data_IF_782363633146
#
_entry.id   IF_782363633146
#
_cell.length_a   1.000
_cell.length_b   1.000
_cell.length_c   1.000
_cell.angle_alpha   90.00
_cell.angle_beta   90.00
_cell.angle_gamma   90.00
#
_symmetry.space_group_name_H-M   'P 1'
#
loop_
_entity.id
_entity.type
_entity.pdbx_description
1 polymer ?
#
# COMPACT_ATOMS: atom_id res chain seq x y z
N UNK A 1 3.34 -27.36 11.69
CA UNK A 1 4.17 -26.73 11.86
C UNK A 1 5.13 -25.45 11.30
N UNK A 2 5.54 -24.90 12.06
CA UNK A 2 5.65 -23.23 11.75
C UNK A 2 6.92 -23.16 11.10
N UNK A 3 6.85 -22.55 9.54
CA UNK A 3 8.24 -22.35 8.45
C UNK A 3 9.01 -21.31 9.27
N UNK A 4 10.40 -21.66 8.81
CA UNK A 4 10.97 -20.87 9.67
C UNK A 4 11.43 -19.27 9.20
N UNK A 5 10.39 -18.92 8.40
CA UNK A 5 9.56 -17.50 7.96
C UNK A 5 8.82 -17.09 9.03
N UNK A 6 8.50 -17.67 9.96
CA UNK A 6 7.84 -17.39 10.66
C UNK A 6 7.89 -16.93 11.86
N UNK A 7 9.14 -16.33 12.42
CA UNK A 7 9.88 -16.05 13.52
C UNK A 7 9.57 -14.39 13.45
N UNK A 8 8.83 -14.18 14.25
CA UNK A 8 8.89 -12.39 14.42
C UNK A 8 10.10 -12.03 15.17
N UNK A 9 10.88 -11.85 14.23
CA UNK A 9 12.21 -10.84 15.22
C UNK A 9 11.28 -9.45 15.74
N UNK A 10 11.39 -9.40 17.23
CA UNK A 10 10.94 -8.12 17.94
C UNK A 10 11.07 -7.06 17.54
N UNK A 11 10.51 -6.09 18.31
CA UNK A 11 11.08 -4.47 18.22
C UNK A 11 12.29 -4.04 17.93
N UNK A 12 13.64 -4.67 18.05
CA UNK A 12 14.60 -4.51 18.16
C UNK A 12 15.49 -4.08 17.10
N UNK A 13 14.87 -4.93 15.89
CA UNK A 13 15.83 -5.53 14.54
C UNK A 13 15.98 -4.13 13.62
N UNK A 14 15.34 -3.10 13.87
CA UNK A 14 15.10 -2.25 13.09
C UNK A 14 16.38 -0.42 13.02
N UNK A 15 17.32 -1.00 13.19
CA UNK A 15 18.48 0.15 13.10
C UNK A 15 19.25 0.43 11.60
N UNK A 16 18.18 0.40 10.66
CA UNK A 16 18.87 1.00 9.24
C UNK A 16 19.24 -0.21 8.38
N UNK A 17 19.09 -1.34 8.41
CA UNK A 17 20.32 -2.61 7.94
C UNK A 17 19.82 -2.48 6.53
N UNK A 18 20.76 -1.83 5.43
CA UNK A 18 20.77 -2.45 4.09
C UNK A 18 20.86 -3.94 4.06
N UNK A 19 19.80 -4.45 3.79
CA UNK A 19 19.89 -5.74 3.38
C UNK A 19 20.75 -6.07 1.87
N UNK A 20 21.95 -5.93 1.42
CA UNK A 20 22.67 -6.48 0.51
C UNK A 20 22.84 -8.08 0.15
N UNK A 21 21.25 -8.96 -0.09
CA UNK A 21 21.09 -10.19 -0.74
C UNK A 21 22.66 -10.28 -1.86
N UNK A 22 23.04 -11.68 -1.67
CA UNK A 22 24.00 -12.25 -2.85
C UNK A 22 23.06 -13.16 -3.55
N UNK A 23 23.37 -12.42 -5.16
CA UNK A 23 22.69 -13.48 -6.68
C UNK A 23 21.71 -13.22 -7.30
N UNK A 24 22.04 -12.93 -8.20
CA UNK A 24 21.63 -12.69 -9.97
C UNK A 24 20.36 -11.32 -10.22
N UNK A 25 21.33 -10.42 -10.82
CA UNK A 25 20.49 -9.37 -11.61
C UNK A 25 19.62 -8.41 -11.15
N UNK A 26 20.43 -7.72 -9.61
CA UNK A 26 19.91 -6.29 -9.19
C UNK A 26 20.31 -6.12 -10.47
N UNK A 27 20.14 -4.57 -10.87
CA UNK A 27 20.95 -3.34 -11.52
C UNK A 27 22.03 -3.17 -10.27
N UNK A 28 22.86 -2.56 -10.15
CA UNK A 28 24.15 -3.21 -9.28
C UNK A 28 24.47 -1.89 -8.28
N UNK A 29 23.13 -0.51 -8.63
CA UNK A 29 22.95 0.16 -7.53
C UNK A 29 21.70 -0.14 -7.10
N UNK A 30 20.46 -0.72 -7.49
CA UNK A 30 18.87 -0.59 -6.73
C UNK A 30 19.38 -1.07 -5.38
N UNK A 31 19.10 -0.45 -4.40
CA UNK A 31 18.63 -0.43 -2.43
C UNK A 31 16.92 -0.56 -2.54
N UNK A 32 16.80 -1.64 -1.85
CA UNK A 32 15.07 -1.79 -1.42
C UNK A 32 15.20 -1.21 0.36
N UNK A 33 14.73 -0.08 0.59
CA UNK A 33 14.81 0.27 1.88
C UNK A 33 13.08 0.46 2.81
N UNK A 34 13.77 -0.49 3.46
CA UNK A 34 12.17 -0.58 4.58
C UNK A 34 12.86 0.45 5.44
N UNK A 35 11.36 1.16 5.82
CA UNK A 35 11.30 2.73 6.45
C UNK A 35 10.33 2.61 7.32
N UNK A 36 9.87 3.03 8.76
CA UNK A 36 8.74 3.37 8.94
C UNK A 36 8.07 4.60 9.07
N UNK A 37 6.72 4.56 9.12
CA UNK A 37 5.63 5.61 9.23
C UNK A 37 6.27 7.07 9.71
N UNK A 38 6.47 7.60 8.61
CA UNK A 38 7.18 9.23 9.02
C UNK A 38 6.56 10.00 8.20
N UNK A 39 6.14 11.13 8.56
CA UNK A 39 5.86 12.12 7.67
C UNK A 39 6.48 12.83 6.68
N UNK A 40 8.32 12.66 6.61
CA UNK A 40 9.46 13.16 5.72
C UNK A 40 9.75 11.59 5.56
N UNK A 41 11.19 11.39 4.34
CA UNK A 41 11.68 10.96 4.51
C UNK A 41 13.38 11.62 4.50
N UNK A 42 14.02 10.98 5.83
CA UNK A 42 15.20 11.58 6.05
C UNK A 42 16.05 11.36 5.17
N UNK A 43 16.28 11.08 4.51
CA UNK A 43 17.73 9.97 3.62
C UNK A 43 17.31 10.54 2.38
N UNK A 44 18.98 10.52 2.05
CA UNK A 44 18.89 11.02 0.53
C UNK A 44 18.49 9.74 -0.56
N UNK A 45 17.67 9.85 -1.13
CA UNK A 45 16.96 8.92 -2.64
C UNK A 45 17.68 9.02 -3.82
N UNK A 46 18.06 7.85 -4.34
CA UNK A 46 18.72 7.56 -5.61
C UNK A 46 17.37 7.18 -6.71
N UNK A 47 17.75 7.70 -7.76
CA UNK A 47 17.00 7.21 -8.59
C UNK A 47 16.30 5.91 -8.86
N UNK A 48 17.11 4.47 -8.32
CA UNK A 48 17.05 3.42 -8.48
C UNK A 48 16.91 2.64 -7.01
N UNK A 49 16.44 3.73 -6.47
CA UNK A 49 16.02 3.60 -4.70
C UNK A 49 14.39 2.84 -4.55
N UNK A 50 13.67 1.78 -4.09
CA UNK A 50 12.44 1.21 -3.83
C UNK A 50 12.36 1.40 -2.48
N UNK A 51 12.04 2.72 -1.95
CA UNK A 51 11.09 2.61 -0.77
C UNK A 51 10.21 2.42 -0.03
N UNK A 52 10.06 1.62 0.64
CA UNK A 52 9.10 0.57 0.88
C UNK A 52 8.20 1.03 2.65
N UNK A 53 7.34 1.70 2.75
CA UNK A 53 6.98 2.01 3.91
C UNK A 53 5.78 1.30 4.50
N UNK A 54 5.84 0.18 5.57
CA UNK A 54 4.60 -0.77 5.94
C UNK A 54 3.56 0.20 6.61
N UNK A 55 2.57 0.54 6.76
CA UNK A 55 1.63 1.50 6.87
C UNK A 55 1.41 2.69 6.81
N UNK A 56 1.78 2.87 5.30
CA UNK A 56 2.35 4.05 5.14
C UNK A 56 0.73 5.10 5.22
N UNK A 57 -0.36 4.73 4.77
CA UNK A 57 -1.51 5.11 4.49
C UNK A 57 -2.56 4.91 6.06
N UNK A 58 -2.80 3.53 5.88
CA UNK A 58 -3.27 2.93 7.78
C UNK A 58 -2.75 1.44 8.30
N UNK A 59 -2.48 1.55 9.37
CA UNK A 59 -2.64 0.21 9.86
C UNK A 59 -2.49 -1.36 9.41
N UNK A 60 -1.83 -2.02 8.99
CA UNK A 60 -2.21 -3.42 8.33
C UNK A 60 -3.77 -4.04 8.73
N UNK A 61 -3.98 -3.63 10.07
CA UNK A 61 -5.74 -4.24 10.36
C UNK A 61 -6.35 -3.25 10.42
N UNK A 62 -6.38 -1.89 9.71
CA UNK A 62 -7.48 -1.01 10.07
C UNK A 62 -8.10 -1.21 8.73
N UNK A 63 -9.12 -1.99 8.64
CA UNK A 63 -10.12 -2.11 7.25
C UNK A 63 -11.10 -0.88 7.37
N UNK A 64 -11.57 -0.27 8.34
CA UNK A 64 -12.55 0.62 8.60
C UNK A 64 -12.13 2.08 7.03
N UNK A 65 -11.35 2.44 6.84
CA UNK A 65 -11.22 2.89 5.83
C UNK A 65 -11.48 2.29 4.18
N UNK A 66 -11.44 1.26 4.52
CA UNK A 66 -11.73 0.79 3.16
C UNK A 66 -13.05 0.12 3.16
N UNK A 67 -13.79 -0.23 4.12
CA UNK A 67 -15.41 -0.35 4.75
C UNK A 67 -16.19 0.97 4.31
N UNK A 68 -15.43 1.85 4.92
CA UNK A 68 -16.00 3.17 4.25
C UNK A 68 -16.22 3.86 3.02
N UNK A 69 -14.94 3.29 2.20
CA UNK A 69 -14.79 3.20 1.16
C UNK A 69 -15.97 2.70 0.09
N UNK A 70 -15.69 1.60 0.27
CA UNK A 70 -16.91 0.52 -0.12
C UNK A 70 -18.32 1.27 0.17
N UNK A 71 -18.93 1.36 1.62
CA UNK A 71 -20.08 2.34 1.90
C UNK A 71 -20.74 3.31 1.29
N UNK A 72 -19.44 4.54 0.99
CA UNK A 72 -19.87 5.61 0.29
C UNK A 72 -19.82 5.30 -1.65
N UNK A 73 -19.13 4.17 -2.12
CA UNK A 73 -19.60 4.02 -3.26
C UNK A 73 -20.70 3.54 -3.70
N UNK A 74 -21.24 2.48 -2.77
CA UNK A 74 -22.72 1.81 -2.63
C UNK A 74 -23.53 3.08 -2.48
N UNK A 75 -23.17 3.95 -2.12
CA UNK A 75 -24.44 4.76 -1.45
C UNK A 75 -24.34 6.09 -3.15
N UNK A 76 -23.63 6.10 -3.49
CA UNK A 76 -23.31 6.69 -4.69
C UNK A 76 -24.25 6.30 -5.99
N UNK A 77 -23.81 4.91 -5.76
CA UNK A 77 -24.75 3.85 -6.95
C UNK A 77 -26.24 3.64 -7.05
N UNK A 78 -26.56 3.63 -5.26
CA UNK A 78 -27.49 4.12 -4.79
C UNK A 78 -28.64 5.02 -5.46
N UNK A 79 -27.85 6.33 -5.46
CA UNK A 79 -28.26 7.63 -5.74
C UNK A 79 -28.38 7.92 -7.35
N UNK A 80 -27.96 6.77 -8.08
CA UNK A 80 -27.47 7.01 -9.54
C UNK A 80 -26.67 8.04 -9.91
N UNK A 81 -25.39 8.30 -9.22
CA UNK A 81 -24.57 9.40 -9.42
C UNK A 81 -24.08 8.86 -10.59
N UNK A 82 -23.21 9.81 -11.71
CA UNK A 82 -23.34 8.81 -12.76
C UNK A 82 -21.37 8.18 -12.06
N UNK A 83 -21.01 7.07 -13.42
CA UNK A 83 -19.46 6.87 -13.04
C UNK A 83 -19.13 6.07 -11.99
N UNK A 84 -19.97 5.80 -11.16
CA UNK A 84 -19.88 5.24 -9.93
C UNK A 84 -20.33 3.54 -9.62
N UNK A 85 -20.64 3.03 -11.16
CA UNK A 85 -20.62 1.63 -10.86
C UNK A 85 -19.33 0.92 -10.49
N UNK A 86 -19.84 -0.45 -10.49
CA UNK A 86 -18.24 -1.19 -9.83
C UNK A 86 -18.16 -2.22 -11.47
N UNK A 87 -17.30 -1.57 -12.17
CA UNK A 87 -16.72 -2.15 -13.64
C UNK A 87 -15.60 -3.45 -13.47
N UNK A 88 -15.74 -4.77 -13.49
CA UNK A 88 -14.62 -5.65 -13.69
C UNK A 88 -13.97 -5.04 -14.61
N UNK A 89 -12.40 -5.21 -13.87
CA UNK A 89 -11.48 -5.18 -15.20
C UNK A 89 -9.87 -6.36 -14.39
N UNK A 90 -9.47 -7.00 -15.60
CA UNK A 90 -8.61 -7.57 -15.77
C UNK A 90 -8.99 -9.57 -15.31
N UNK A 91 -10.10 -10.07 -15.88
CA UNK A 91 -11.04 -11.12 -15.89
C UNK A 91 -11.82 -11.07 -14.59
N UNK A 92 -12.02 -10.03 -13.93
CA UNK A 92 -12.75 -9.60 -12.83
C UNK A 92 -12.02 -10.02 -11.41
N UNK A 93 -10.61 -9.88 -11.70
CA UNK A 93 -10.19 -9.67 -10.54
C UNK A 93 -10.31 -8.34 -9.62
N UNK A 94 -10.56 -7.49 -10.45
CA UNK A 94 -10.50 -6.32 -9.44
C UNK A 94 -11.82 -5.25 -9.80
N UNK A 95 -12.33 -4.25 -9.55
CA UNK A 95 -13.56 -3.64 -9.70
C UNK A 95 -13.20 -1.99 -9.59
N UNK A 96 -13.37 -1.85 -10.78
CA UNK A 96 -12.97 -0.06 -10.76
C UNK A 96 -14.05 0.42 -10.75
N UNK A 97 -14.21 1.75 -10.14
CA UNK A 97 -15.33 2.93 -10.43
C UNK A 97 -14.63 4.19 -10.81
N UNK A 98 -15.12 5.03 -11.71
CA UNK A 98 -14.61 6.29 -12.56
C UNK A 98 -15.05 7.52 -12.07
N UNK A 99 -15.96 7.11 -10.94
CA UNK A 99 -16.38 8.52 -10.01
C UNK A 99 -15.00 8.63 -8.73
N UNK A 100 -14.08 9.40 -8.28
CA UNK A 100 -13.06 9.04 -7.45
C UNK A 100 -13.72 10.74 -7.05
N UNK A 101 -14.27 11.70 -7.24
CA UNK A 101 -14.61 12.70 -6.76
C UNK A 101 -16.32 12.31 -5.96
N UNK A 102 -16.75 11.27 -6.33
CA UNK A 102 -18.18 10.86 -5.38
C UNK A 102 -18.07 10.22 -3.82
N UNK A 103 -16.37 9.59 -3.66
CA UNK A 103 -16.31 9.45 -2.32
C UNK A 103 -15.42 10.68 -1.55
N UNK A 104 -15.39 11.06 -0.41
CA UNK A 104 -15.33 11.87 0.56
C UNK A 104 -14.10 11.28 1.07
N UNK A 105 -14.13 9.55 1.38
CA UNK A 105 -12.68 9.05 1.62
C UNK A 105 -12.07 9.14 0.43
N UNK A 106 -12.22 8.63 -0.52
CA UNK A 106 -11.17 8.39 -1.67
C UNK A 106 -10.13 9.97 -1.69
N UNK A 107 -11.38 11.18 -1.57
CA UNK A 107 -10.47 12.63 -1.46
C UNK A 107 -9.40 12.60 -0.35
N UNK A 108 -9.50 11.99 0.46
CA UNK A 108 -8.58 12.15 1.24
C UNK A 108 -6.84 11.62 1.45
N UNK A 109 -7.39 10.71 0.82
CA UNK A 109 -5.78 10.02 0.45
C UNK A 109 -5.37 10.69 -0.67
#
# INVERSE_FOLDING_TARGET
AQAPSDRKLGSRAFEGRIVTGLHAARPSGMRIIIAPPRERYGRSLKHDDVVVVPEFYCPEENWDVYYKLVKEMRQSQSDGTQRSEWIPWHEGAHLLSQNPTGSRTFQKV
#
